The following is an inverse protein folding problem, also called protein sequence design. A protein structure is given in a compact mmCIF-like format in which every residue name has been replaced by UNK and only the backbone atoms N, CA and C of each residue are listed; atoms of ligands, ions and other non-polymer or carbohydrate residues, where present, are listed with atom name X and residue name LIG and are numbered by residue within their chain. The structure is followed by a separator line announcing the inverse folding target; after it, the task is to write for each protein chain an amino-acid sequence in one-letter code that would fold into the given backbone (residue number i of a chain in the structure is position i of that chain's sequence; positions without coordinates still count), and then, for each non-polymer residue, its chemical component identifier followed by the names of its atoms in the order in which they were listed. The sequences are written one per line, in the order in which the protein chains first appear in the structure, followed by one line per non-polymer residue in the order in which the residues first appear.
data_IF_419118831797
#
_entry.id   IF_419118831797
#
_cell.length_a   1.000
_cell.length_b   1.000
_cell.length_c   1.000
_cell.angle_alpha   90.00
_cell.angle_beta   90.00
_cell.angle_gamma   90.00
#
_symmetry.space_group_name_H-M   'P 1'
#
loop_
_entity.id
_entity.type
_entity.pdbx_description
1 polymer ?
#
# COMPACT_ATOMS: atom_id res chain seq x y z
N UNK A 1 18.28 20.49 -83.08
CA UNK A 1 18.23 19.57 -82.29
C UNK A 1 17.20 19.28 -81.62
N UNK A 2 17.79 17.92 -80.86
CA UNK A 2 17.08 17.15 -79.73
C UNK A 2 15.24 16.59 -79.52
N UNK A 3 14.79 15.56 -79.54
CA UNK A 3 13.51 15.00 -79.13
C UNK A 3 13.29 15.53 -77.69
N UNK A 4 12.01 15.62 -77.18
CA UNK A 4 11.30 14.84 -76.14
C UNK A 4 9.91 14.43 -75.95
N UNK A 5 9.30 13.64 -76.11
CA UNK A 5 7.85 12.95 -75.74
C UNK A 5 8.45 12.80 -74.36
N UNK A 6 6.71 12.83 -73.68
CA UNK A 6 6.30 12.23 -72.67
C UNK A 6 6.03 13.24 -71.83
N UNK A 7 4.51 13.17 -70.82
CA UNK A 7 3.94 11.79 -70.44
C UNK A 7 2.18 11.84 -70.44
N UNK A 8 1.58 11.24 -70.86
CA UNK A 8 0.02 11.44 -70.52
C UNK A 8 -0.78 10.37 -68.89
N UNK A 9 -1.75 11.63 -68.42
CA UNK A 9 -3.20 11.50 -67.85
C UNK A 9 -3.03 10.07 -66.80
N UNK A 10 -3.67 10.13 -65.83
CA UNK A 10 -4.57 9.76 -65.17
C UNK A 10 -3.99 8.47 -64.30
N UNK A 11 -4.26 9.06 -63.06
CA UNK A 11 -4.70 7.59 -62.14
C UNK A 11 -5.57 8.58 -60.94
N UNK A 12 -7.14 7.47 -61.77
CA UNK A 12 -8.14 7.94 -60.62
C UNK A 12 -8.85 6.62 -61.10
N UNK A 13 -8.77 6.00 -61.29
CA UNK A 13 -9.17 4.30 -61.68
C UNK A 13 -9.16 3.00 -60.73
N UNK A 14 -8.31 3.13 -60.19
CA UNK A 14 -8.26 1.75 -59.72
C UNK A 14 -8.68 1.57 -58.34
N UNK A 15 -9.56 2.65 -57.69
CA UNK A 15 -10.16 2.57 -56.58
C UNK A 15 -11.75 2.43 -56.93
N UNK A 16 -12.64 2.44 -57.73
CA UNK A 16 -13.84 1.92 -58.30
C UNK A 16 -13.58 0.62 -58.50
N UNK A 17 -12.66 -0.03 -59.28
CA UNK A 17 -12.46 -1.55 -59.85
C UNK A 17 -12.17 -2.47 -58.85
N UNK A 18 -11.71 -1.89 -57.98
CA UNK A 18 -11.45 -2.75 -56.56
C UNK A 18 -12.65 -2.40 -55.58
N UNK A 19 -13.62 -1.99 -55.54
CA UNK A 19 -14.87 -1.39 -55.17
C UNK A 19 -16.10 -2.56 -55.74
N UNK A 20 -15.90 -2.45 -57.02
CA UNK A 20 -16.67 -2.90 -58.02
C UNK A 20 -16.68 -4.68 -58.04
N UNK A 21 -15.38 -5.05 -57.63
CA UNK A 21 -14.95 -6.61 -57.86
C UNK A 21 -15.27 -7.02 -56.36
N UNK A 22 -15.00 -6.72 -55.20
CA UNK A 22 -15.75 -7.18 -53.82
C UNK A 22 -17.18 -6.36 -54.05
N UNK A 23 -17.80 -5.70 -54.65
CA UNK A 23 -19.50 -5.64 -54.84
C UNK A 23 -19.64 -6.93 -55.90
N UNK A 24 -19.04 -7.36 -56.69
CA UNK A 24 -19.81 -8.73 -57.13
C UNK A 24 -19.07 -9.56 -56.32
N UNK A 25 -18.15 -9.69 -56.01
CA UNK A 25 -17.98 -11.26 -54.87
C UNK A 25 -18.75 -11.35 -53.80
N UNK A 26 -19.78 -9.94 -52.83
CA UNK A 26 -20.38 -10.26 -52.48
C UNK A 26 -21.77 -10.22 -52.86
N UNK A 27 -22.24 -9.51 -53.65
CA UNK A 27 -23.29 -10.55 -54.67
C UNK A 27 -22.92 -11.77 -54.79
N UNK A 28 -22.48 -12.70 -55.01
CA UNK A 28 -21.90 -14.09 -55.63
C UNK A 28 -22.04 -14.83 -54.54
N UNK A 29 -21.60 -14.21 -53.32
CA UNK A 29 -21.32 -14.97 -51.73
C UNK A 29 -23.19 -15.20 -51.65
N UNK A 30 -23.46 -13.63 -51.65
CA UNK A 30 -24.91 -13.54 -51.09
C UNK A 30 -26.17 -14.72 -51.80
N UNK A 31 -25.42 -15.21 -52.45
CA UNK A 31 -26.71 -15.78 -53.38
C UNK A 31 -26.25 -17.00 -53.34
N UNK A 32 -28.11 -17.55 -52.89
CA UNK A 32 -28.11 -18.49 -52.06
C UNK A 32 -28.33 -20.10 -52.76
N UNK A 33 -27.69 -20.23 -54.43
CA UNK A 33 -27.72 -21.23 -55.13
C UNK A 33 -25.72 -21.20 -55.52
N UNK A 34 -25.70 -20.29 -54.81
CA UNK A 34 -23.95 -21.01 -55.35
C UNK A 34 -23.03 -21.31 -54.38
N UNK A 35 -22.63 -22.82 -54.45
CA UNK A 35 -21.77 -23.19 -53.56
C UNK A 35 -20.21 -22.22 -53.72
N UNK A 36 -19.40 -21.76 -52.35
CA UNK A 36 -18.65 -20.87 -52.56
C UNK A 36 -17.40 -21.63 -52.58
N UNK A 37 -16.65 -21.78 -53.40
CA UNK A 37 -15.64 -22.55 -53.68
C UNK A 37 -14.42 -22.24 -52.81
N UNK A 38 -13.32 -22.77 -52.95
CA UNK A 38 -12.13 -22.95 -51.57
C UNK A 38 -11.30 -21.53 -52.30
N UNK A 39 -11.45 -21.31 -53.46
CA UNK A 39 -10.89 -20.43 -54.90
C UNK A 39 -11.24 -19.12 -54.30
N UNK A 40 -12.64 -19.10 -54.12
CA UNK A 40 -13.53 -17.34 -53.60
C UNK A 40 -13.76 -17.16 -52.27
N UNK A 41 -13.28 -18.32 -51.50
CA UNK A 41 -12.89 -18.10 -49.93
C UNK A 41 -11.78 -17.88 -50.00
N UNK A 42 -10.73 -17.68 -50.85
CA UNK A 42 -9.21 -17.34 -50.72
C UNK A 42 -9.55 -16.02 -51.18
N UNK A 43 -9.81 -15.67 -52.41
CA UNK A 43 -9.88 -14.27 -52.50
C UNK A 43 -10.58 -13.32 -52.32
N UNK A 44 -11.52 -13.50 -51.16
CA UNK A 44 -12.74 -12.72 -49.90
C UNK A 44 -10.91 -12.62 -49.07
N UNK A 45 -10.73 -13.48 -48.40
CA UNK A 45 -9.26 -13.43 -47.61
C UNK A 45 -8.44 -12.76 -48.33
N UNK A 46 -7.83 -12.66 -49.53
CA UNK A 46 -6.75 -11.68 -49.83
C UNK A 46 -7.24 -10.22 -49.52
N UNK A 47 -9.00 -10.18 -50.48
CA UNK A 47 -9.29 -9.10 -50.73
C UNK A 47 -9.20 -8.12 -49.05
N UNK A 48 -9.40 -9.32 -48.24
CA UNK A 48 -9.61 -8.35 -46.76
C UNK A 48 -8.70 -8.21 -45.96
N UNK A 49 -7.44 -8.83 -46.59
CA UNK A 49 -5.96 -9.10 -46.06
C UNK A 49 -5.42 -7.52 -46.83
N UNK A 50 -5.72 -7.13 -48.17
CA UNK A 50 -5.35 -5.90 -48.81
C UNK A 50 -6.04 -4.94 -48.86
N UNK A 51 -7.25 -4.93 -48.11
CA UNK A 51 -7.81 -3.65 -47.60
C UNK A 51 -7.17 -3.16 -46.70
N UNK A 52 -7.43 -1.66 -47.19
CA UNK A 52 -6.38 -0.61 -46.09
C UNK A 52 -7.62 -0.13 -44.93
N UNK A 53 -8.74 -0.28 -44.84
CA UNK A 53 -9.46 -0.06 -43.75
C UNK A 53 -9.45 -1.25 -43.22
N UNK A 54 -9.66 -2.80 -43.44
CA UNK A 54 -8.93 -3.68 -42.39
C UNK A 54 -7.94 -3.64 -41.74
N UNK A 55 -6.87 -2.97 -42.59
CA UNK A 55 -5.57 -3.33 -41.87
C UNK A 55 -5.52 -2.09 -40.88
N UNK A 56 -6.06 -0.89 -41.13
CA UNK A 56 -6.18 0.64 -40.29
C UNK A 56 -6.90 0.09 -39.10
N UNK A 57 -8.09 -0.79 -39.15
CA UNK A 57 -8.51 -1.06 -37.52
C UNK A 57 -7.89 -2.05 -37.19
N UNK A 58 -7.51 -3.07 -37.55
CA UNK A 58 -6.11 -4.38 -37.49
C UNK A 58 -5.22 -3.35 -36.36
N UNK A 59 -4.55 -2.39 -36.94
CA UNK A 59 -3.82 -1.60 -36.33
C UNK A 59 -3.71 -0.61 -35.36
N UNK A 60 -5.35 -0.41 -35.17
CA UNK A 60 -5.81 0.70 -34.03
C UNK A 60 -6.16 -0.32 -33.03
N UNK A 61 -6.94 -1.79 -33.35
CA UNK A 61 -6.87 -2.48 -32.26
C UNK A 61 -5.84 -2.97 -31.45
N UNK A 62 -4.78 -3.43 -32.72
CA UNK A 62 -3.26 -3.53 -31.89
C UNK A 62 -2.77 -2.50 -30.81
N UNK A 63 -2.98 -1.26 -30.98
CA UNK A 63 -2.63 -0.53 -30.47
C UNK A 63 -3.02 -0.26 -29.26
N UNK A 64 -4.35 -0.01 -29.62
CA UNK A 64 -5.39 -0.08 -28.05
C UNK A 64 -5.77 -1.24 -27.32
N UNK A 65 -5.02 -2.69 -28.21
CA UNK A 65 -4.19 -3.90 -26.42
C UNK A 65 -3.26 -3.76 -26.09
N UNK A 66 -2.59 -3.24 -26.86
CA UNK A 66 -1.02 -2.86 -26.45
C UNK A 66 -0.68 -1.71 -24.83
N UNK A 67 -1.75 -0.86 -25.05
CA UNK A 67 -2.56 0.11 -24.71
C UNK A 67 -2.70 0.01 -23.33
N UNK A 68 -3.95 -1.27 -23.35
CA UNK A 68 -4.44 -1.42 -22.08
C UNK A 68 -3.53 -2.61 -21.44
N UNK A 69 -2.93 -3.74 -22.09
CA UNK A 69 -1.53 -4.82 -21.86
C UNK A 69 -0.67 -3.88 -21.25
N UNK A 70 -0.02 -2.45 -21.17
CA UNK A 70 1.00 -1.92 -20.34
C UNK A 70 0.47 -1.11 -19.76
N UNK A 71 -1.13 -0.71 -19.35
CA UNK A 71 -1.57 -0.04 -17.80
C UNK A 71 -1.72 -1.36 -17.19
N UNK A 72 -2.44 -2.64 -17.21
CA UNK A 72 -2.51 -3.33 -16.54
C UNK A 72 -1.14 -4.24 -15.74
N UNK A 73 -0.03 -4.21 -16.83
CA UNK A 73 1.52 -4.59 -15.84
C UNK A 73 1.67 -3.38 -15.34
N UNK A 74 1.29 -2.13 -15.54
CA UNK A 74 1.86 -1.36 -14.65
C UNK A 74 1.62 -1.48 -13.72
N UNK A 75 0.04 -1.26 -13.86
CA UNK A 75 -0.73 -1.52 -12.56
C UNK A 75 -0.33 -2.71 -11.12
N UNK A 76 -0.15 -3.86 -12.17
CA UNK A 76 0.52 -4.82 -11.32
C UNK A 76 1.78 -4.65 -10.59
N UNK A 77 2.65 -4.30 -11.46
CA UNK A 77 4.22 -3.90 -10.47
C UNK A 77 4.15 -2.56 -9.43
N UNK A 78 2.92 -1.61 -9.82
CA UNK A 78 2.67 -0.67 -8.55
C UNK A 78 2.24 -1.85 -7.19
N UNK A 79 0.87 -2.60 -7.65
CA UNK A 79 0.56 -3.55 -6.24
C UNK A 79 1.36 -4.40 -5.88
N UNK A 80 2.48 -4.72 -6.72
CA UNK A 80 3.56 -5.60 -6.01
C UNK A 80 4.58 -5.04 -5.05
N UNK A 81 4.87 -3.36 -5.54
CA UNK A 81 5.86 -2.58 -4.98
C UNK A 81 5.00 -2.23 -3.69
N UNK A 82 4.24 -1.76 -3.53
CA UNK A 82 3.24 -1.07 -2.00
C UNK A 82 2.93 -3.06 -1.44
N UNK A 83 2.72 -3.70 -2.14
CA UNK A 83 2.53 -5.18 -1.03
C UNK A 83 3.67 -5.59 0.01
N UNK A 84 5.12 -5.63 -1.11
CA UNK A 84 5.94 -5.48 -0.30
C UNK A 84 6.40 -4.24 0.64
N UNK A 85 6.51 -3.30 0.57
CA UNK A 85 6.76 -1.81 1.41
C UNK A 85 5.32 -2.07 2.64
N UNK A 86 4.17 -2.53 2.40
CA UNK A 86 3.41 -2.52 3.37
C UNK A 86 4.11 -3.86 4.00
N UNK A 87 4.10 -5.31 3.69
CA UNK A 87 4.72 -6.11 4.70
C UNK A 87 6.17 -5.70 5.14
N UNK A 88 7.25 -4.97 4.90
CA UNK A 88 8.21 -4.77 5.53
C UNK A 88 7.84 -3.84 6.68
N UNK A 89 6.35 -2.64 6.15
CA UNK A 89 6.13 -1.65 7.38
C UNK A 89 5.78 -2.81 8.74
N UNK A 90 4.69 -4.26 8.46
CA UNK A 90 4.24 -4.49 9.19
C UNK A 90 5.14 -5.04 10.37
N UNK A 91 6.39 -5.61 9.72
CA UNK A 91 7.63 -5.90 10.38
C UNK A 91 8.29 -4.82 11.23
N UNK A 92 8.45 -4.02 10.86
CA UNK A 92 8.55 -2.85 11.04
C UNK A 92 7.73 -2.07 12.61
N UNK A 93 6.96 -2.33 12.02
CA UNK A 93 5.78 -2.10 13.87
C UNK A 93 5.78 -2.47 14.62
N UNK A 94 5.45 -4.08 14.33
CA UNK A 94 5.70 -5.06 15.04
C UNK A 94 7.44 -4.84 16.17
N UNK A 95 8.53 -5.12 15.14
CA UNK A 95 9.55 -4.45 16.48
C UNK A 95 9.47 -3.24 16.77
N UNK A 96 9.02 -2.36 16.43
CA UNK A 96 9.10 -1.01 17.41
C UNK A 96 7.99 -0.93 18.47
N UNK A 97 6.90 -1.67 17.94
CA UNK A 97 6.16 -2.35 19.58
C UNK A 97 6.92 -3.25 20.41
N UNK A 98 7.65 -3.98 20.29
CA UNK A 98 8.36 -4.64 21.19
C UNK A 98 9.27 -3.83 21.97
N UNK A 99 10.28 -2.73 21.15
CA UNK A 99 10.72 -1.32 21.35
C UNK A 99 10.02 -0.68 22.65
N UNK A 100 8.81 -0.17 22.69
CA UNK A 100 7.78 0.67 23.12
C UNK A 100 7.42 -0.22 24.37
N UNK A 101 7.12 -1.54 24.24
CA UNK A 101 7.15 -2.54 25.52
C UNK A 101 8.08 -2.54 25.99
N UNK A 102 9.32 -2.75 26.43
CA UNK A 102 10.91 -2.60 26.70
C UNK A 102 10.78 -1.28 27.10
N UNK A 103 10.79 -0.40 26.65
CA UNK A 103 10.88 1.25 27.00
C UNK A 103 9.90 1.23 28.24
N UNK A 104 8.61 1.12 28.00
CA UNK A 104 7.78 1.07 28.85
C UNK A 104 8.12 0.29 29.85
N UNK A 105 8.39 -1.02 30.00
CA UNK A 105 9.20 -1.50 31.56
C UNK A 105 10.24 -0.88 32.22
N UNK A 106 11.16 -0.31 31.03
CA UNK A 106 12.13 -0.09 32.15
C UNK A 106 12.24 1.53 32.67
N UNK A 107 10.76 2.00 32.15
CA UNK A 107 10.14 3.52 32.50
C UNK A 107 9.37 3.03 34.16
N UNK A 108 9.02 2.28 33.99
CA UNK A 108 8.14 1.28 35.16
C UNK A 108 9.36 1.32 36.58
N UNK A 109 10.19 0.72 35.91
CA UNK A 109 11.01 0.15 36.72
C UNK A 109 12.18 1.28 37.71
N UNK A 110 12.49 2.29 37.05
CA UNK A 110 13.10 3.41 37.19
C UNK A 110 12.24 4.16 37.90
N UNK A 111 10.91 4.45 37.72
CA UNK A 111 10.02 4.94 38.72
C UNK A 111 9.80 4.55 40.02
N UNK A 112 9.79 3.09 40.13
CA UNK A 112 9.42 2.39 41.13
C UNK A 112 10.78 2.78 42.27
N UNK A 113 12.38 2.62 41.52
CA UNK A 113 13.49 3.02 41.93
C UNK A 113 13.39 4.30 42.66
N UNK A 114 13.31 5.43 41.78
CA UNK A 114 13.16 6.55 42.46
C UNK A 114 11.88 6.96 43.29
N UNK A 115 10.72 6.44 43.73
CA UNK A 115 10.42 6.56 44.73
C UNK A 115 10.65 5.66 46.18
N UNK A 116 11.68 4.27 45.61
CA UNK A 116 12.03 4.05 46.90
C UNK A 116 13.35 5.18 47.77
N UNK A 117 13.85 5.45 46.56
CA UNK A 117 15.08 6.94 46.71
C UNK A 117 14.18 7.64 47.53
N UNK A 118 13.67 7.95 47.20
CA UNK A 118 12.77 9.23 47.62
C UNK A 118 12.38 9.01 48.72
N UNK A 119 11.43 7.93 49.52
CA UNK A 119 11.25 7.02 50.62
C UNK A 119 12.64 7.04 51.38
N UNK A 120 13.82 6.49 51.09
CA UNK A 120 15.17 6.57 52.26
C UNK A 120 15.69 7.72 52.37
N UNK A 121 15.27 8.74 51.64
CA UNK A 121 15.88 10.28 51.59
C UNK A 121 14.96 10.68 52.66
N UNK A 122 13.37 10.90 52.80
CA UNK A 122 12.57 11.15 53.74
C UNK A 122 12.88 10.81 54.77
N UNK A 123 13.19 9.75 55.22
CA UNK A 123 13.27 9.04 56.05
C UNK A 123 14.75 9.23 57.17
N UNK A 124 15.94 9.14 56.22
CA UNK A 124 17.23 9.83 56.56
C UNK A 124 17.19 11.64 56.63
N UNK A 125 16.38 12.36 56.11
CA UNK A 125 16.25 13.46 56.36
C UNK A 125 15.33 13.66 57.60
N UNK A 126 14.45 13.07 58.00
CA UNK A 126 13.45 12.87 59.22
C UNK A 126 14.49 12.56 60.81
N UNK A 127 15.15 11.74 60.40
CA UNK A 127 16.22 11.32 61.43
C UNK A 127 17.39 12.79 61.93
N UNK A 128 17.93 13.00 60.50
CA UNK A 128 18.87 14.35 60.80
C UNK A 128 17.87 15.92 61.42
N UNK A 129 16.75 16.12 61.26
CA UNK A 129 15.86 16.95 61.81
C UNK A 129 15.46 16.51 63.17
N UNK A 130 15.28 15.02 63.58
CA UNK A 130 15.42 14.82 64.92
C UNK A 130 16.14 14.90 65.67
N UNK A 131 18.08 15.02 65.44
CA UNK A 131 18.68 15.22 66.07
C UNK A 131 19.41 16.49 66.27
N UNK A 132 18.73 17.49 65.25
CA UNK A 132 18.97 18.86 65.11
C UNK A 132 18.12 19.26 66.09
N UNK A 133 16.93 18.94 66.56
CA UNK A 133 15.77 19.36 67.42
C UNK A 133 16.45 19.10 68.50
N UNK A 134 16.35 17.86 68.99
CA UNK A 134 17.15 17.84 70.49
C UNK A 134 18.29 18.42 70.78
N UNK A 135 19.12 18.65 69.70
CA UNK A 135 20.20 19.53 70.25
C UNK A 135 19.78 21.08 70.71
N UNK A 136 19.36 21.60 70.09
CA UNK A 136 18.70 22.78 69.89
C UNK A 136 17.40 23.28 71.56
N UNK A 137 17.28 21.96 71.75
CA UNK A 137 16.10 21.92 72.78
C UNK A 137 17.05 21.86 74.19
N UNK A 138 18.14 20.89 74.07
CA UNK A 138 19.35 20.83 74.78
C UNK A 138 19.89 22.31 75.30
N UNK A 139 20.25 23.05 74.02
CA UNK A 139 20.94 24.18 74.14
C UNK A 139 19.92 25.29 74.80
N UNK A 140 18.72 25.01 74.45
CA UNK A 140 17.91 25.88 75.17
C UNK A 140 17.37 25.59 76.69
N UNK A 141 17.92 24.43 77.18
CA UNK A 141 17.62 24.01 78.45
C UNK A 141 18.99 24.93 79.03
N UNK A 142 20.14 24.44 78.69
CA UNK A 142 21.12 24.63 79.29
C UNK A 142 21.84 26.46 78.91
N UNK A 143 20.88 26.76 78.49
CA UNK A 143 21.03 28.35 78.40
C UNK A 143 21.80 29.21 79.20
N UNK A 144 21.33 28.80 80.75
CA UNK A 144 21.97 29.30 81.81
C UNK A 144 22.88 28.86 82.54
N UNK A 145 23.60 27.85 81.73
CA UNK A 145 24.96 27.20 82.43
C UNK A 145 25.88 27.58 81.83
N UNK A 146 27.18 27.26 82.03
CA UNK A 146 28.38 27.85 81.48
C UNK A 146 28.34 26.94 80.12
N UNK A 147 28.23 27.65 78.91
CA UNK A 147 28.58 27.41 78.00
C UNK A 147 29.39 26.01 77.44
N UNK A 148 30.34 25.34 78.89
CA UNK A 148 31.07 24.38 78.70
C UNK A 148 30.01 23.36 79.18
N UNK A 149 28.95 23.46 79.59
CA UNK A 149 28.26 22.67 79.93
C UNK A 149 27.01 21.85 78.79
N UNK A 150 26.60 22.94 78.36
CA UNK A 150 26.10 22.52 77.07
C UNK A 150 26.63 22.03 76.16
N UNK A 151 27.99 22.17 75.69
CA UNK A 151 28.41 21.26 74.66
C UNK A 151 29.00 20.12 75.01
N UNK A 152 28.97 19.58 76.63
CA UNK A 152 29.40 18.60 76.81
C UNK A 152 27.96 17.56 76.62
N UNK A 153 26.87 18.54 77.24
CA UNK A 153 25.58 18.08 77.18
C UNK A 153 25.29 17.51 75.34
N UNK A 154 25.67 18.13 74.52
CA UNK A 154 25.24 18.19 72.24
C UNK A 154 26.19 17.36 72.31
N UNK A 155 27.61 16.89 72.98
CA UNK A 155 28.59 16.83 71.95
C UNK A 155 28.69 15.30 71.20
N UNK A 156 28.18 14.30 72.20
CA UNK A 156 26.90 13.10 71.46
C UNK A 156 26.55 13.06 70.36
N UNK A 157 25.38 13.99 70.50
CA UNK A 157 24.62 14.50 69.62
C UNK A 157 25.37 14.79 68.29
N UNK A 158 25.90 15.84 68.29
CA UNK A 158 26.89 16.87 67.46
C UNK A 158 27.80 15.56 66.18
N UNK A 159 28.25 14.66 67.43
CA UNK A 159 29.23 13.54 66.30
C UNK A 159 27.92 13.11 65.66
N UNK A 160 26.75 12.16 66.57
CA UNK A 160 25.94 11.75 65.61
C UNK A 160 25.57 12.49 64.07
N UNK A 161 24.57 13.76 64.27
CA UNK A 161 24.37 14.92 62.84
C UNK A 161 25.25 14.70 62.18
N UNK A 162 26.52 14.72 62.41
CA UNK A 162 27.58 14.17 61.10
C UNK A 162 27.56 13.24 60.03
N UNK A 163 27.20 12.21 61.07
CA UNK A 163 27.28 10.57 60.32
C UNK A 163 25.59 10.84 59.28
N UNK A 164 24.77 11.63 60.53
CA UNK A 164 23.38 11.27 59.66
C UNK A 164 23.14 12.19 58.41
N UNK A 165 24.05 13.76 57.95
CA UNK A 165 24.57 14.67 57.70
C UNK A 165 25.00 13.77 56.06
N UNK A 166 26.37 12.99 56.18
CA UNK A 166 26.57 12.36 55.18
C UNK A 166 25.90 11.64 54.44
N UNK A 167 24.86 10.92 55.48
CA UNK A 167 24.06 9.98 54.79
C UNK A 167 22.73 10.43 54.33
N UNK A 168 22.13 11.93 54.56
CA UNK A 168 21.42 12.26 53.91
C UNK A 168 21.62 12.97 52.58
N UNK A 169 22.59 13.60 52.71
CA UNK A 169 23.16 13.99 51.61
C UNK A 169 23.63 13.01 49.92
N UNK A 170 24.22 11.96 50.33
CA UNK A 170 24.25 10.74 50.31
C UNK A 170 22.90 10.31 49.66
N UNK A 171 21.80 9.47 50.23
CA UNK A 171 20.42 9.55 49.90
C UNK A 171 19.84 10.69 48.58
N UNK A 172 20.22 11.53 48.97
CA UNK A 172 19.83 13.38 47.79
C UNK A 172 20.31 13.08 46.70
N UNK A 173 21.45 12.39 46.69
CA UNK A 173 22.50 12.53 45.25
C UNK A 173 21.40 11.73 44.56
N UNK A 174 21.27 9.99 44.99
CA UNK A 174 21.00 8.83 44.87
C UNK A 174 19.34 9.17 44.32
N UNK A 175 18.73 9.93 44.89
CA UNK A 175 17.21 10.32 44.53
C UNK A 175 17.73 11.34 43.46
N UNK A 176 18.45 12.22 43.29
CA UNK A 176 18.05 13.32 42.03
C UNK A 176 19.21 12.68 40.86
N UNK A 177 19.74 11.37 40.92
CA UNK A 177 20.55 10.23 39.79
C UNK A 177 19.04 9.61 39.40
N UNK A 178 18.13 9.18 40.26
CA UNK A 178 17.22 8.35 40.02
C UNK A 178 15.63 9.24 39.21
N UNK A 179 15.86 10.33 39.24
CA UNK A 179 14.56 11.37 38.81
C UNK A 179 15.34 11.96 37.83
N UNK A 180 16.80 12.20 37.54
CA UNK A 180 17.12 12.36 36.07
C UNK A 180 16.96 11.23 35.39
N UNK A 181 17.18 9.86 35.34
CA UNK A 181 16.73 8.78 35.10
C UNK A 181 15.88 8.63 34.55
N UNK A 182 14.72 8.86 35.55
CA UNK A 182 13.11 8.77 35.03
C UNK A 182 12.90 9.56 34.42
N UNK A 183 13.32 11.15 34.37
CA UNK A 183 13.27 11.98 32.90
C UNK A 183 13.48 11.38 31.75
N UNK A 184 14.65 10.76 31.90
CA UNK A 184 15.19 10.76 30.45
C UNK A 184 14.15 9.22 29.92
N UNK A 185 13.94 7.99 30.87
CA UNK A 185 13.38 7.42 30.64
C UNK A 185 11.87 7.50 30.19
N UNK A 186 11.46 8.44 30.53
CA UNK A 186 10.17 9.15 29.98
C UNK A 186 10.47 9.75 28.51
N UNK A 187 11.43 10.66 28.27
CA UNK A 187 11.14 11.16 26.69
C UNK A 187 11.51 9.86 26.20
N UNK A 188 12.27 8.89 26.51
CA UNK A 188 12.82 7.61 25.25
C UNK A 188 11.45 7.00 25.03
N UNK A 189 10.88 6.45 25.77
CA UNK A 189 9.45 6.34 25.83
C UNK A 189 8.40 7.03 25.01
N UNK A 190 8.13 8.35 25.15
CA UNK A 190 7.66 9.12 24.18
C UNK A 190 7.90 9.44 22.91
N UNK A 191 9.26 9.10 22.74
CA UNK A 191 9.82 9.51 21.37
C UNK A 191 9.97 8.18 20.51
N UNK A 192 9.77 6.81 21.03
CA UNK A 192 9.70 5.20 20.81
C UNK A 192 8.10 5.09 20.33
N UNK A 193 7.23 5.50 21.20
CA UNK A 193 6.01 5.68 20.99
C UNK A 193 5.31 6.45 19.97
N UNK A 194 5.77 7.74 19.63
CA UNK A 194 5.73 8.29 18.34
C UNK A 194 5.80 7.77 16.82
N UNK A 195 6.96 7.98 17.22
CA UNK A 195 7.80 6.71 16.26
C UNK A 195 6.75 5.19 16.04
N UNK A 196 6.08 4.75 16.66
CA UNK A 196 5.50 3.88 16.47
C UNK A 196 3.91 3.99 16.09
N UNK A 197 3.59 5.32 16.64
CA UNK A 197 1.78 6.53 15.73
C UNK A 197 2.58 6.50 14.34
N UNK A 198 3.63 6.71 14.10
CA UNK A 198 3.95 7.48 12.66
C UNK A 198 4.29 5.99 11.75
N UNK A 199 5.07 4.82 12.31
CA UNK A 199 4.66 3.88 11.32
C UNK A 199 3.20 2.87 11.11
N UNK A 200 2.10 2.87 12.08
CA UNK A 200 1.23 2.43 11.92
C UNK A 200 0.45 3.47 11.12
N UNK A 201 0.84 4.46 11.29
CA UNK A 201 -0.26 5.24 10.33
C UNK A 201 -0.01 5.22 8.33
N UNK A 202 1.28 5.14 8.61
CA UNK A 202 2.37 4.37 7.27
C UNK A 202 1.78 3.39 6.81
N UNK A 203 1.58 1.89 7.44
CA UNK A 203 1.23 1.07 7.40
C UNK A 203 -0.21 1.05 6.90
N UNK A 204 -0.92 1.93 7.73
CA UNK A 204 -2.65 1.85 7.29
C UNK A 204 -2.38 2.40 5.90
N UNK A 205 -2.22 3.87 5.39
CA UNK A 205 -2.30 4.07 4.32
C UNK A 205 -1.96 3.05 3.07
N UNK A 206 -0.62 2.55 3.47
CA UNK A 206 0.37 1.72 2.29
C UNK A 206 -1.21 0.72 1.85
N UNK A 207 -1.31 -0.02 3.12
CA UNK A 207 -2.44 -0.99 2.91
C UNK A 207 -3.69 -0.68 2.60
N UNK A 208 -4.18 0.53 2.82
CA UNK A 208 -5.52 1.38 1.63
C UNK A 208 -5.04 1.39 0.49
N UNK A 209 -3.30 1.89 0.07
CA UNK A 209 -3.22 1.84 -1.21
C UNK A 209 -3.13 0.38 -1.74
N UNK A 210 -3.01 -0.42 -1.42
CA UNK A 210 -2.77 -1.87 -1.53
C UNK A 210 -4.16 -2.46 -2.60
N UNK A 211 -5.19 -2.43 -1.31
CA UNK A 211 -6.34 -2.58 -1.68
C UNK A 211 -7.19 -2.08 -2.46
N UNK A 212 -7.36 -0.26 -3.00
CA UNK A 212 -7.56 0.22 -3.88
C UNK A 212 -6.86 -0.13 -5.14
N UNK A 213 -5.45 -0.63 -5.22
CA UNK A 213 -4.88 -0.63 -6.58
C UNK A 213 -5.73 -2.16 -6.99
N UNK A 214 -6.03 -3.14 -5.77
CA UNK A 214 -5.87 -4.43 -6.04
C UNK A 214 -7.45 -4.74 -6.74
N UNK A 215 -8.18 -3.69 -5.96
CA UNK A 215 -9.91 -3.37 -6.51
C UNK A 215 -10.19 -2.96 -7.92
N UNK A 216 -9.11 -1.72 -8.36
CA UNK A 216 -9.38 -1.38 -9.38
C UNK A 216 -8.80 -1.84 -10.53
N UNK A 217 -7.87 -2.52 -10.10
CA UNK A 217 -6.85 -3.79 -10.79
C UNK A 217 -8.18 -5.04 -11.08
N UNK A 218 -8.54 -5.46 -10.64
CA UNK A 218 -9.92 -6.40 -10.35
C UNK A 218 -11.10 -5.70 -11.48
N UNK A 219 -11.43 -4.76 -11.16
CA UNK A 219 -12.53 -4.11 -11.81
C UNK A 219 -12.09 -4.20 -13.30
N UNK A 220 -11.02 -3.64 -13.36
CA UNK A 220 -10.77 -3.40 -15.31
C UNK A 220 -10.69 -4.79 -16.10
N UNK A 221 -9.81 -5.35 -15.31
CA UNK A 221 -10.20 -7.36 -15.58
C UNK A 221 -11.53 -7.97 -15.67
N UNK A 222 -12.34 -7.79 -14.92
CA UNK A 222 -13.65 -7.78 -14.49
C UNK A 222 -14.81 -7.62 -16.20
N UNK A 223 -13.75 -6.38 -16.13
CA UNK A 223 -15.18 -5.39 -17.67
C UNK A 223 -14.13 -5.82 -18.84
N UNK A 224 -12.95 -6.10 -18.98
CA UNK A 224 -12.61 -6.60 -20.19
C UNK A 224 -12.71 -8.30 -20.40
N UNK A 225 -12.91 -8.81 -19.17
CA UNK A 225 -13.60 -10.37 -19.77
C UNK A 225 -15.28 -10.40 -20.14
N UNK A 226 -15.97 -9.20 -19.31
CA UNK A 226 -17.19 -9.03 -19.88
C UNK A 226 -17.71 -8.44 -21.44
N UNK A 227 -17.06 -7.74 -21.61
CA UNK A 227 -16.52 -6.69 -22.90
C UNK A 227 -16.27 -7.50 -23.64
N UNK A 228 -15.13 -8.69 -23.82
CA UNK A 228 -14.95 -9.87 -24.32
C UNK A 228 -15.78 -10.92 -25.06
N UNK A 229 -16.61 -11.38 -23.95
CA UNK A 229 -17.78 -12.38 -23.44
C UNK A 229 -18.97 -11.36 -24.57
N UNK A 230 -19.16 -10.06 -24.68
CA UNK A 230 -19.84 -9.52 -25.68
C UNK A 230 -19.82 -9.37 -26.87
N UNK A 231 -18.32 -9.33 -26.87
CA UNK A 231 -17.64 -9.34 -28.48
C UNK A 231 -18.31 -10.37 -29.07
N UNK A 232 -17.98 -12.13 -28.17
CA UNK A 232 -17.83 -12.98 -28.75
C UNK A 232 -19.51 -13.38 -29.44
N UNK A 233 -20.27 -13.21 -28.53
CA UNK A 233 -21.88 -13.10 -28.49
C UNK A 233 -22.11 -12.50 -29.48
N UNK A 234 -21.70 -11.22 -29.80
CA UNK A 234 -21.92 -10.45 -31.54
C UNK A 234 -21.63 -11.11 -32.58
N UNK A 235 -20.53 -11.61 -32.01
CA UNK A 235 -19.79 -12.20 -33.75
C UNK A 235 -20.15 -13.48 -33.67
N UNK A 236 -20.49 -13.93 -32.48
CA UNK A 236 -21.57 -15.47 -33.27
C UNK A 236 -22.70 -15.18 -33.76
N UNK A 237 -23.75 -14.71 -32.92
CA UNK A 237 -25.24 -13.97 -33.60
C UNK A 237 -24.93 -13.02 -34.64
N UNK A 238 -23.84 -12.44 -35.78
CA UNK A 238 -23.72 -11.91 -36.71
C UNK A 238 -23.16 -13.57 -37.97
N UNK A 239 -22.67 -14.05 -37.83
CA UNK A 239 -22.44 -15.63 -38.45
C UNK A 239 -24.09 -16.26 -38.75
N UNK A 240 -24.58 -16.18 -37.44
CA UNK A 240 -25.83 -17.04 -37.41
C UNK A 240 -26.84 -16.43 -38.89
N UNK A 241 -26.78 -14.72 -38.12
CA UNK A 241 -27.69 -13.83 -39.20
C UNK A 241 -27.08 -13.95 -40.77
N UNK A 242 -25.68 -13.73 -40.72
CA UNK A 242 -25.22 -14.20 -42.38
C UNK A 242 -25.49 -15.28 -42.83
N UNK A 243 -25.33 -16.59 -42.11
CA UNK A 243 -25.47 -17.97 -43.03
C UNK A 243 -26.90 -18.02 -42.43
N UNK A 244 -27.87 -18.26 -42.23
CA UNK A 244 -29.43 -18.96 -41.99
C UNK A 244 -29.40 -19.91 -42.31
N UNK A 245 -29.40 -20.74 -41.55
CA UNK A 245 -29.87 -22.00 -41.71
C UNK A 245 -31.04 -22.32 -42.35
N UNK A 246 -31.05 -22.78 -43.67
CA UNK A 246 -32.23 -22.81 -44.49
C UNK A 246 -32.99 -24.28 -43.21
N UNK A 247 -33.93 -24.00 -43.13
CA UNK A 247 -35.21 -24.45 -42.46
C UNK A 247 -35.98 -25.02 -44.08
N UNK A 248 -35.48 -26.15 -44.54
CA UNK A 248 -36.16 -26.53 -45.68
C UNK A 248 -37.24 -27.43 -44.94
N UNK A 249 -38.70 -26.60 -45.39
CA UNK A 249 -39.99 -27.25 -45.38
C UNK A 249 -40.08 -27.63 -46.55
N UNK A 250 -38.95 -29.30 -46.56
CA UNK A 250 -39.47 -30.03 -47.21
C UNK A 250 -41.03 -30.57 -47.31
N UNK A 251 -41.53 -29.69 -48.56
CA UNK A 251 -42.85 -30.41 -49.14
C UNK A 251 -42.81 -30.93 -50.45
N UNK A 252 -42.16 -31.99 -50.35
CA UNK A 252 -42.24 -32.65 -51.93
C UNK A 252 -43.39 -33.35 -51.81
N UNK A 253 -44.09 -32.42 -52.61
CA UNK A 253 -45.53 -33.27 -53.61
C UNK A 253 -45.18 -34.72 -53.90
N UNK A 254 -45.17 -35.68 -53.50
CA UNK A 254 -44.93 -37.16 -54.18
C UNK A 254 -46.68 -36.71 -54.95
N UNK A 255 -45.73 -37.09 -56.49
CA UNK A 255 -46.85 -37.56 -57.49
C UNK A 255 -46.73 -39.09 -57.85
N UNK A 256 -47.78 -39.27 -57.81
CA UNK A 256 -48.20 -41.36 -57.95
C UNK A 256 -47.64 -41.32 -59.35
N UNK A 257 -47.07 -42.74 -59.93
CA UNK A 257 -46.88 -42.93 -61.04
C UNK A 257 -48.06 -43.95 -61.35
N UNK A 258 -49.20 -43.54 -62.26
CA UNK A 258 -50.14 -44.21 -62.43
C UNK A 258 -49.33 -45.30 -63.97
N UNK A 259 -49.70 -46.95 -63.99
CA UNK A 259 -49.31 -47.66 -64.29
C UNK A 259 -50.26 -47.72 -66.09
#
# INVERSE_FOLDING_TARGET
MAKKRRKSRRSANQRSKRQSIVDKIIHDIMNPRYDISEIDANRVKEALNSSSEVRKIADDMKKDIDAVTNSIFASRRKLIKKKTSSEQLKINVTEKKDVVKRASSYLSHIKSKATADEIKFIKTEKELLEIQKAIDDIIKVTAKLNPTDADIATYGLKASLIGKEANAQKAKIQLRASEKLTAEATKRHQESTRELTKLERSLVRESSDVSDIASSLKEALDTITSTYGDIKNLSLNLLDESFPTSAEKDTAKTQPLTT
#
